data_IF_869215782062
#
_entry.id   IF_869215782062
#
_cell.length_a   1.000
_cell.length_b   1.000
_cell.length_c   1.000
_cell.angle_alpha   90.00
_cell.angle_beta   90.00
_cell.angle_gamma   90.00
#
_symmetry.space_group_name_H-M   'P 1'
#
loop_
_entity.id
_entity.type
_entity.pdbx_description
1 polymer ?
#
# COMPACT_ATOMS: atom_id res chain seq x y z
N UNK A 1 -1.78 -2.83 -9.87
CA UNK A 1 -0.70 -1.88 -8.42
C UNK A 1 -1.72 -2.02 -7.48
N UNK A 2 -1.70 -2.56 -5.91
CA UNK A 2 -2.64 -2.65 -4.80
C UNK A 2 -2.56 -1.31 -3.93
N UNK A 3 -3.78 -0.87 -3.92
CA UNK A 3 -3.52 0.12 -2.28
C UNK A 3 -3.29 -0.32 -0.96
N UNK A 4 -2.20 -0.68 0.00
CA UNK A 4 -2.46 -1.08 0.58
C UNK A 4 -2.18 0.01 2.32
N UNK A 5 -2.63 -0.35 3.20
CA UNK A 5 -2.71 0.70 4.30
C UNK A 5 -1.73 0.14 5.44
N UNK A 6 -0.94 0.51 6.33
CA UNK A 6 -0.34 -0.02 7.49
C UNK A 6 -1.57 -0.06 8.44
N UNK A 7 -1.46 -1.10 9.62
CA UNK A 7 -2.18 -1.26 10.74
C UNK A 7 -2.05 0.19 11.37
N UNK A 8 -2.97 0.56 12.27
CA UNK A 8 -2.99 1.55 13.08
C UNK A 8 -1.22 1.68 14.26
N UNK A 9 -0.74 2.60 14.44
CA UNK A 9 0.26 2.45 15.25
C UNK A 9 1.60 1.93 14.62
N UNK A 10 1.34 1.30 13.62
CA UNK A 10 2.58 0.55 13.11
C UNK A 10 3.21 1.39 11.64
N UNK A 11 4.61 2.06 11.85
CA UNK A 11 5.17 2.38 10.79
C UNK A 11 5.76 0.94 9.72
N UNK A 12 5.58 0.61 8.61
CA UNK A 12 6.07 0.01 7.59
C UNK A 12 6.74 0.51 6.77
N UNK A 13 7.95 0.13 6.70
CA UNK A 13 9.14 0.39 5.84
C UNK A 13 8.50 -0.13 4.48
N UNK A 14 8.84 0.77 3.60
CA UNK A 14 8.80 0.41 2.36
C UNK A 14 10.22 0.42 1.61
N UNK A 15 10.01 -0.61 0.75
CA UNK A 15 11.18 -1.35 0.20
C UNK A 15 11.85 -0.16 -0.87
N UNK A 16 11.31 0.62 -1.13
CA UNK A 16 11.92 1.47 -1.83
C UNK A 16 12.74 2.78 -1.47
N UNK A 17 12.47 2.47 0.08
CA UNK A 17 13.04 3.34 1.14
C UNK A 17 11.82 4.48 1.58
N UNK A 18 12.26 4.44 3.36
CA UNK A 18 10.76 5.40 4.29
C UNK A 18 10.12 4.20 5.04
N UNK A 19 8.84 5.27 5.02
CA UNK A 19 7.58 4.32 5.23
C UNK A 19 6.30 4.19 4.81
N UNK A 20 5.32 3.39 4.58
CA UNK A 20 4.23 3.69 4.09
C UNK A 20 3.50 4.75 4.67
N UNK A 21 3.35 5.71 4.20
CA UNK A 21 2.28 6.69 4.61
C UNK A 21 0.74 6.05 5.51
N UNK A 22 0.33 6.52 6.47
CA UNK A 22 -0.71 6.23 7.40
C UNK A 22 -2.21 5.96 6.57
N UNK A 23 -2.30 7.10 5.50
CA UNK A 23 -3.11 7.00 4.64
C UNK A 23 -3.45 5.77 3.43
N UNK A 24 -1.90 5.10 3.70
CA UNK A 24 -1.51 3.61 2.49
C UNK A 24 -0.99 4.39 1.63
N UNK A 25 -0.57 3.50 0.56
CA UNK A 25 -0.42 3.87 -1.09
C UNK A 25 -0.40 3.03 -1.77
N UNK A 26 -0.22 3.21 -3.31
CA UNK A 26 -0.57 2.10 -4.51
C UNK A 26 0.90 1.62 -4.04
N UNK A 27 1.29 -0.14 -4.20
CA UNK A 27 2.24 -0.44 -4.29
C UNK A 27 1.78 -1.48 -5.58
N UNK A 28 3.35 -1.87 -6.11
CA UNK A 28 3.44 -3.22 -6.48
C UNK A 28 3.03 -4.38 -5.75
N UNK A 29 2.26 -5.50 -6.35
CA UNK A 29 2.12 -6.54 -5.31
C UNK A 29 3.86 -7.83 -5.39
N UNK A 30 4.44 -7.06 -4.68
CA UNK A 30 5.97 -7.81 -4.75
C UNK A 30 5.69 -8.70 -3.83
N UNK A 31 6.56 -9.87 -3.33
CA UNK A 31 6.95 -10.87 -2.53
C UNK A 31 7.15 -10.35 -0.86
N UNK A 32 7.47 -8.60 -0.56
CA UNK A 32 7.67 -7.83 0.05
C UNK A 32 6.07 -7.87 1.15
N UNK A 33 5.66 -7.16 -0.30
CA UNK A 33 4.25 -6.76 0.44
C UNK A 33 3.05 -7.68 0.91
N UNK A 34 3.25 -9.35 -0.36
CA UNK A 34 2.55 -10.12 0.10
C UNK A 34 2.89 -10.59 1.51
N UNK A 35 3.88 -10.78 1.88
CA UNK A 35 4.27 -11.29 3.33
C UNK A 35 3.17 -10.10 4.58
N UNK A 36 3.52 -8.88 4.36
CA UNK A 36 3.43 -8.03 5.36
C UNK A 36 1.40 -8.33 5.34
N UNK A 37 0.71 -8.52 3.81
CA UNK A 37 -0.42 -8.87 4.20
C UNK A 37 -0.88 -9.71 4.92
N UNK A 38 0.08 -10.92 4.89
CA UNK A 38 0.05 -12.13 5.27
C UNK A 38 0.26 -12.30 6.82
N UNK A 39 1.24 -10.94 7.25
CA UNK A 39 1.32 -11.02 8.59
C UNK A 39 0.44 -10.00 8.99
N UNK A 40 -0.23 -9.22 8.58
CA UNK A 40 -1.91 -8.36 9.14
C UNK A 40 -0.88 -6.67 9.32
N UNK A 41 0.43 -6.71 9.06
CA UNK A 41 0.87 -5.40 8.67
C UNK A 41 0.65 -4.52 8.48
N UNK A 42 -0.42 -4.85 6.97
CA UNK A 42 -1.02 -3.71 6.18
C UNK A 42 -2.26 -4.56 5.70
N UNK A 43 -3.08 -3.79 5.51
CA UNK A 43 -4.32 -4.62 4.77
C UNK A 43 -4.40 -3.43 3.41
N UNK A 44 -5.59 -4.03 2.13
CA UNK A 44 -6.10 -3.50 1.25
C UNK A 44 -7.27 -2.78 1.59
N UNK A 45 -6.52 -1.27 0.92
CA UNK A 45 -7.48 -0.52 1.36
C UNK A 45 -8.01 0.02 -0.03
N UNK A 46 -9.59 0.27 0.22
CA UNK A 46 -10.06 1.48 -0.89
C UNK A 46 -9.09 2.24 -1.57
N UNK A 47 -8.74 2.34 -2.87
CA UNK A 47 -8.32 3.88 -3.35
C UNK A 47 -9.81 4.48 -3.78
N UNK A 48 -9.20 5.81 -3.28
CA UNK A 48 -10.16 6.87 -3.66
C UNK A 48 -10.18 6.63 -5.04
N UNK A 49 -11.31 6.26 -6.27
CA UNK A 49 -11.33 6.01 -7.47
C UNK A 49 -10.75 7.46 -7.98
N UNK A 50 -9.83 7.13 -8.18
CA UNK A 50 -8.78 8.19 -9.26
C UNK A 50 -9.48 7.74 -11.18
N UNK A 51 -10.47 8.24 -11.24
CA UNK A 51 -11.03 8.11 -12.81
C UNK A 51 -9.59 8.28 -13.68
N UNK A 52 -9.53 7.29 -14.75
CA UNK A 52 -8.63 7.33 -15.51
C UNK A 52 -8.69 8.40 -16.30
N UNK A 53 -8.08 9.30 -16.01
CA UNK A 53 -8.03 10.33 -17.34
C UNK A 53 -7.11 9.32 -18.39
N UNK A 54 -7.73 8.57 -18.99
CA UNK A 54 -7.24 8.51 -20.34
C UNK A 54 -6.14 9.44 -20.97
N UNK A 55 -5.38 9.48 -21.29
CA UNK A 55 -4.27 10.97 -22.01
C UNK A 55 -3.84 10.50 -23.51
N UNK A 56 -4.63 10.77 -24.29
CA UNK A 56 -3.96 11.19 -25.62
C UNK A 56 -3.91 10.03 -26.43
#
# INVERSE_FOLDING_TARGET
MTHLIPKEGLAVRDPRGGHLPREGRTVELTSYWRRRLRDGDVKIGRKPKTTSTEKD
#
